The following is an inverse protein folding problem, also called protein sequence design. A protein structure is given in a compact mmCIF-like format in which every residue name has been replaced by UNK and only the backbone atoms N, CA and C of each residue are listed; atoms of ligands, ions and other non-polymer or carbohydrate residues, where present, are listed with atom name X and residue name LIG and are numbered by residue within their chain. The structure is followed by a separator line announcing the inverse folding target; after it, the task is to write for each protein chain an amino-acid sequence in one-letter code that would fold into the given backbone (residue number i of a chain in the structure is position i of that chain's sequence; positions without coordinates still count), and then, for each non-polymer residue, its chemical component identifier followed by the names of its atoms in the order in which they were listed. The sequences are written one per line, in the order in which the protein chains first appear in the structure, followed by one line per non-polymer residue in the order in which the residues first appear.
data_IF_018791343314
#
_entry.id   IF_018791343314
#
_cell.length_a   1.000
_cell.length_b   1.000
_cell.length_c   1.000
_cell.angle_alpha   90.00
_cell.angle_beta   90.00
_cell.angle_gamma   90.00
#
_symmetry.space_group_name_H-M   'P 1'
#
loop_
_entity.id
_entity.type
_entity.pdbx_description
1 polymer ?
#
# COMPACT_ATOMS: atom_id res chain seq x y z
N UNK A 1 -4.84 -25.32 5.10
CA UNK A 1 -4.72 -23.92 4.34
C UNK A 1 -6.20 -23.54 4.50
N UNK A 2 -6.88 -23.32 5.76
CA UNK A 2 -8.04 -22.92 6.19
C UNK A 2 -8.47 -21.92 5.10
N UNK A 3 -9.70 -22.07 4.89
CA UNK A 3 -10.35 -22.97 5.09
C UNK A 3 -10.31 -24.59 4.23
N UNK A 4 -9.75 -24.43 3.59
CA UNK A 4 -9.53 -26.24 2.33
C UNK A 4 -8.98 -27.13 4.01
N UNK A 5 -9.94 -28.03 3.57
CA UNK A 5 -9.03 -29.58 4.26
C UNK A 5 -8.18 -29.92 3.81
N UNK A 6 -7.10 -30.30 3.89
CA UNK A 6 -5.95 -30.22 4.01
C UNK A 6 -4.48 -29.81 3.83
N UNK A 7 -3.41 -30.59 2.87
CA UNK A 7 -1.85 -29.63 3.43
C UNK A 7 -1.53 -29.41 1.68
N UNK A 8 -0.81 -28.72 1.80
CA UNK A 8 0.32 -27.92 0.37
C UNK A 8 1.79 -28.44 0.83
N UNK A 9 2.65 -28.38 0.21
CA UNK A 9 3.76 -28.42 0.07
C UNK A 9 4.54 -27.24 -0.09
N UNK A 10 5.22 -26.44 0.06
CA UNK A 10 6.07 -25.58 -0.29
C UNK A 10 7.43 -26.25 0.12
N UNK A 11 7.95 -26.01 -1.16
CA UNK A 11 9.45 -26.44 -1.12
C UNK A 11 10.67 -25.40 -1.70
N UNK A 12 11.59 -25.31 -1.34
CA UNK A 12 13.22 -24.22 -1.79
C UNK A 12 13.78 -24.79 -2.12
N UNK A 13 14.77 -24.43 -3.37
CA UNK A 13 15.50 -24.95 -3.53
C UNK A 13 16.80 -24.46 -2.48
N UNK A 14 17.79 -25.05 -1.77
CA UNK A 14 18.94 -25.25 -1.03
C UNK A 14 19.38 -24.17 -1.12
N UNK A 15 20.05 -23.95 -2.37
CA UNK A 15 20.58 -22.92 -2.60
C UNK A 15 20.01 -21.44 -2.71
N UNK A 16 18.92 -21.31 -3.08
CA UNK A 16 17.74 -20.20 -2.18
C UNK A 16 17.75 -20.17 -0.97
N UNK A 17 17.60 -21.10 -0.34
CA UNK A 17 17.14 -21.22 0.91
C UNK A 17 18.40 -20.51 2.15
N UNK A 18 19.46 -20.83 1.72
CA UNK A 18 21.07 -20.52 2.13
C UNK A 18 21.41 -19.31 2.00
N UNK A 19 21.17 -19.26 0.93
CA UNK A 19 21.32 -17.40 0.66
C UNK A 19 20.44 -16.53 0.81
N UNK A 20 18.93 -17.14 1.29
CA UNK A 20 18.01 -16.08 2.46
C UNK A 20 18.67 -16.16 3.32
N UNK A 21 18.84 -16.90 4.08
CA UNK A 21 19.49 -17.42 5.58
C UNK A 21 20.84 -16.56 5.76
N UNK A 22 21.94 -16.56 5.15
CA UNK A 22 23.09 -15.95 4.72
C UNK A 22 23.11 -14.01 4.98
N UNK A 23 22.11 -13.54 4.06
CA UNK A 23 22.17 -12.23 3.81
C UNK A 23 20.96 -11.91 5.42
N UNK A 24 20.03 -12.88 6.00
CA UNK A 24 19.77 -12.51 6.91
C UNK A 24 20.69 -12.50 8.40
N UNK A 25 21.53 -12.99 8.20
CA UNK A 25 23.12 -12.89 9.10
C UNK A 25 23.30 -11.65 8.76
N UNK A 26 23.34 -11.21 7.40
CA UNK A 26 24.58 -9.95 7.14
C UNK A 26 25.47 -10.42 6.03
N UNK A 27 25.32 -11.83 5.93
CA UNK A 27 26.31 -12.09 4.59
C UNK A 27 25.68 -11.67 3.06
N UNK A 28 26.77 -11.91 2.10
CA UNK A 28 26.57 -11.10 0.70
C UNK A 28 25.53 -12.46 0.00
N UNK A 29 25.24 -13.81 0.44
CA UNK A 29 24.20 -14.43 -0.26
C UNK A 29 25.52 -15.61 -1.38
N UNK A 30 26.76 -15.35 -1.09
CA UNK A 30 27.63 -15.68 -2.18
C UNK A 30 28.02 -17.00 -1.81
N UNK A 31 27.63 -17.85 -0.15
CA UNK A 31 28.42 -19.09 0.27
C UNK A 31 28.19 -20.26 -0.30
N UNK A 32 29.22 -21.03 -1.22
CA UNK A 32 29.02 -22.48 -1.44
C UNK A 32 28.43 -23.21 -0.63
N UNK A 33 26.97 -23.36 -0.49
CA UNK A 33 26.10 -24.02 0.11
C UNK A 33 26.44 -25.33 -0.26
N UNK A 34 26.98 -26.12 0.11
CA UNK A 34 27.39 -27.80 -0.23
C UNK A 34 25.54 -28.44 0.56
N UNK A 35 25.48 -29.19 -0.08
CA UNK A 35 23.88 -30.21 -0.48
C UNK A 35 24.10 -30.72 1.48
N UNK A 36 23.97 -30.21 2.21
CA UNK A 36 23.83 -30.54 3.72
C UNK A 36 22.18 -29.94 4.24
N UNK A 37 21.97 -30.63 5.34
CA UNK A 37 20.85 -30.35 5.97
C UNK A 37 21.22 -28.80 7.04
N UNK A 38 20.26 -27.96 6.92
CA UNK A 38 20.05 -26.64 8.45
C UNK A 38 20.71 -27.10 9.20
N UNK A 39 21.22 -26.54 9.93
CA UNK A 39 21.29 -26.60 11.64
C UNK A 39 20.44 -26.10 12.26
N UNK A 40 20.32 -26.56 13.66
CA UNK A 40 18.76 -26.17 14.27
C UNK A 40 18.83 -24.41 13.97
N UNK A 41 19.60 -23.39 14.47
CA UNK A 41 19.71 -22.16 14.01
C UNK A 41 19.32 -21.36 12.81
N UNK A 42 19.55 -22.41 11.89
CA UNK A 42 19.58 -21.70 10.39
C UNK A 42 17.71 -22.60 9.96
N UNK A 43 17.08 -23.75 10.63
CA UNK A 43 16.37 -24.13 10.52
C UNK A 43 14.85 -22.62 11.35
N UNK A 44 15.63 -22.08 12.46
CA UNK A 44 14.91 -21.15 12.98
C UNK A 44 14.82 -19.81 12.06
N UNK A 45 15.48 -19.58 11.97
CA UNK A 45 15.95 -18.24 10.67
C UNK A 45 14.77 -18.96 10.08
N UNK A 46 15.32 -19.49 9.26
CA UNK A 46 14.42 -20.40 7.70
C UNK A 46 12.74 -20.24 8.32
N UNK A 47 12.57 -20.72 9.40
CA UNK A 47 11.07 -20.62 9.73
C UNK A 47 10.59 -19.43 9.45
N UNK A 48 11.29 -18.31 9.89
CA UNK A 48 10.65 -16.97 9.85
C UNK A 48 10.47 -16.36 8.44
N UNK A 49 11.46 -16.77 7.55
CA UNK A 49 11.46 -16.44 5.73
C UNK A 49 9.82 -17.57 5.30
N UNK A 50 9.88 -18.70 5.85
CA UNK A 50 8.30 -19.15 5.40
C UNK A 50 7.42 -18.82 5.82
N UNK A 51 7.18 -18.05 7.04
CA UNK A 51 6.21 -17.64 7.77
C UNK A 51 5.81 -16.38 6.91
N UNK A 52 6.73 -15.28 6.55
CA UNK A 52 6.48 -14.24 5.47
C UNK A 52 6.29 -14.65 4.39
N UNK A 53 6.68 -15.97 3.84
CA UNK A 53 5.98 -16.42 2.22
C UNK A 53 4.33 -16.91 2.64
N UNK A 54 4.15 -17.29 3.63
CA UNK A 54 3.10 -17.52 3.93
C UNK A 54 2.49 -16.30 4.28
N UNK A 55 2.52 -15.41 4.96
CA UNK A 55 2.17 -14.14 5.46
C UNK A 55 1.35 -13.31 4.02
N UNK A 56 2.21 -13.42 2.70
CA UNK A 56 2.02 -13.16 1.92
C UNK A 56 0.61 -14.20 1.12
N UNK A 57 -0.03 -15.32 1.21
CA UNK A 57 -0.76 -16.11 0.78
C UNK A 57 -2.40 -15.22 0.85
N UNK A 58 -2.85 -14.49 2.45
CA UNK A 58 -4.25 -14.31 2.19
C UNK A 58 -4.19 -12.75 1.17
N UNK A 59 -3.33 -12.55 0.54
CA UNK A 59 -3.12 -11.32 -0.02
C UNK A 59 -3.48 -11.67 -1.44
N UNK A 60 -2.63 -12.97 -1.82
CA UNK A 60 -2.49 -13.56 -3.46
C UNK A 60 -3.63 -13.96 -3.41
N UNK A 61 -4.66 -14.67 -2.59
CA UNK A 61 -6.14 -14.98 -2.39
C UNK A 61 -7.14 -14.29 -2.05
N UNK A 62 -7.02 -13.02 -1.89
CA UNK A 62 -8.25 -12.58 -1.12
C UNK A 62 -9.44 -12.46 -2.78
N UNK A 63 -8.60 -12.43 -3.59
CA UNK A 63 -10.53 -12.22 -4.79
C UNK A 63 -10.96 -13.47 -4.75
N UNK A 64 -10.75 -14.55 -4.18
CA UNK A 64 -11.48 -15.68 -4.46
C UNK A 64 -11.56 -16.38 -2.89
N UNK A 65 -10.52 -16.14 -2.19
CA UNK A 65 -11.64 -16.72 -0.64
C UNK A 65 -10.09 -16.17 0.26
N UNK A 66 -10.87 -16.05 1.91
CA UNK A 66 -9.48 -15.45 2.94
C UNK A 66 -9.07 -17.22 2.89
N UNK A 67 -7.87 -17.19 2.69
CA UNK A 67 -6.93 -18.15 3.54
C UNK A 67 -6.28 -17.58 4.41
N UNK A 68 -5.54 -18.60 5.00
CA UNK A 68 -4.48 -18.66 6.07
C UNK A 68 -4.22 -20.03 5.98
N UNK A 69 -3.00 -19.59 5.64
CA UNK A 69 -1.71 -21.29 5.58
C UNK A 69 -1.20 -20.94 6.88
N UNK A 70 -0.83 -21.88 7.94
CA UNK A 70 0.09 -22.06 8.82
C UNK A 70 0.99 -23.20 8.74
N UNK A 71 2.27 -22.82 8.97
CA UNK A 71 3.36 -23.75 8.98
C UNK A 71 3.17 -25.05 9.57
N UNK A 72 3.16 -26.31 8.90
CA UNK A 72 2.89 -27.62 10.27
C UNK A 72 4.74 -27.81 10.82
N UNK A 73 5.17 -28.09 9.58
CA UNK A 73 6.24 -28.92 9.88
C UNK A 73 7.02 -28.56 8.57
N UNK A 74 8.98 -28.55 8.98
CA UNK A 74 9.87 -28.22 7.63
C UNK A 74 10.27 -29.80 8.01
N UNK A 75 10.83 -30.02 6.47
CA UNK A 75 11.44 -31.37 6.30
C UNK A 75 12.76 -31.48 4.88
N UNK A 76 13.66 -31.87 5.60
CA UNK A 76 14.69 -31.41 4.65
C UNK A 76 14.87 -32.92 3.70
N UNK A 77 14.37 -34.29 3.70
CA UNK A 77 14.04 -35.25 3.01
C UNK A 77 13.00 -35.10 2.41
N UNK A 78 12.20 -35.03 1.23
CA UNK A 78 11.28 -35.82 0.82
C UNK A 78 10.47 -36.27 0.75
N UNK A 79 10.96 -37.58 1.44
CA UNK A 79 10.76 -39.09 1.85
C UNK A 79 9.71 -39.05 2.72
N UNK A 80 10.57 -38.05 4.04
CA UNK A 80 9.30 -38.08 4.83
C UNK A 80 8.03 -36.75 4.87
N UNK A 81 7.97 -36.58 3.96
CA UNK A 81 7.10 -35.17 3.97
C UNK A 81 5.90 -35.88 2.06
N UNK A 82 5.28 -37.12 3.02
CA UNK A 82 4.06 -37.69 1.89
C UNK A 82 2.71 -36.70 2.22
N UNK A 83 2.41 -35.85 1.66
CA UNK A 83 0.92 -35.06 1.97
C UNK A 83 -0.67 -35.68 1.61
N UNK A 84 0.03 -36.60 0.78
CA UNK A 84 -0.83 -37.94 -0.53
C UNK A 84 -0.51 -38.25 -0.72
N UNK A 85 -1.57 -40.05 -1.64
CA UNK A 85 -0.61 -41.04 -2.53
C UNK A 85 -0.14 -40.27 -3.67
N UNK A 86 1.29 -41.21 -4.12
CA UNK A 86 1.97 -40.56 -5.13
C UNK A 86 0.93 -40.72 -6.71
N UNK A 87 -0.24 -40.88 -6.66
CA UNK A 87 -1.08 -41.27 -7.94
C UNK A 87 -2.15 -40.36 -8.19
N UNK A 88 -2.34 -39.25 -7.17
CA UNK A 88 -3.31 -38.21 -6.87
C UNK A 88 -2.68 -37.20 -7.70
N UNK A 89 -3.74 -36.69 -8.18
CA UNK A 89 -3.35 -35.45 -9.14
C UNK A 89 -2.82 -33.98 -8.41
N UNK A 90 -1.92 -33.49 -8.45
CA UNK A 90 -1.67 -32.51 -8.23
C UNK A 90 -1.27 -30.87 -9.01
N UNK A 91 -1.65 -29.68 -8.80
CA UNK A 91 -1.21 -28.30 -9.25
C UNK A 91 0.63 -28.32 -8.71
N UNK A 92 1.00 -27.99 -9.58
CA UNK A 92 2.99 -27.76 -9.05
C UNK A 92 2.55 -26.11 -9.97
N UNK A 93 3.34 -25.27 -8.81
CA UNK A 93 3.59 -23.79 -9.24
C UNK A 93 5.08 -23.85 -8.85
N UNK A 94 5.85 -23.20 -10.23
CA UNK A 94 7.09 -23.55 -10.37
C UNK A 94 7.62 -21.91 -10.36
N UNK A 95 8.23 -21.04 -9.43
CA UNK A 95 8.54 -19.99 -9.29
C UNK A 95 10.29 -19.88 -9.49
N UNK A 96 10.63 -19.43 -10.70
CA UNK A 96 12.12 -19.27 -10.28
C UNK A 96 12.43 -17.79 -9.98
N UNK A 97 12.94 -18.21 -8.77
CA UNK A 97 14.08 -17.10 -7.52
C UNK A 97 15.12 -17.05 -7.94
N UNK A 98 15.56 -15.53 -7.73
CA UNK A 98 17.26 -15.06 -7.65
C UNK A 98 17.85 -14.10 -6.71
N UNK A 99 18.69 -14.71 -6.00
CA UNK A 99 19.05 -13.65 -5.10
C UNK A 99 20.56 -13.69 -5.03
N UNK A 100 20.84 -12.42 -5.34
CA UNK A 100 22.30 -12.26 -5.87
C UNK A 100 22.41 -13.42 -6.82
N UNK A 101 23.82 -13.70 -6.73
CA UNK A 101 24.28 -14.53 -7.72
C UNK A 101 24.03 -16.00 -7.11
N UNK A 102 22.73 -16.14 -6.58
CA UNK A 102 22.04 -17.61 -6.65
C UNK A 102 20.68 -17.66 -7.30
N UNK A 103 20.48 -18.81 -7.63
CA UNK A 103 19.30 -18.87 -8.80
C UNK A 103 18.85 -20.33 -8.14
N UNK A 104 17.31 -20.30 -8.70
CA UNK A 104 16.97 -21.73 -8.09
C UNK A 104 15.54 -21.81 -7.47
N UNK A 105 14.84 -22.57 -7.55
CA UNK A 105 13.13 -23.08 -7.78
C UNK A 105 12.85 -22.74 -6.04
N UNK A 106 11.09 -22.16 -6.40
CA UNK A 106 10.64 -22.40 -5.29
C UNK A 106 9.11 -23.06 -5.82
N UNK A 107 8.74 -24.28 -5.49
CA UNK A 107 7.84 -24.91 -5.71
C UNK A 107 6.49 -24.76 -4.20
N UNK A 108 5.28 -24.66 -5.62
CA UNK A 108 4.08 -24.47 -4.31
C UNK A 108 3.72 -25.81 -5.22
N UNK A 109 3.05 -27.10 -4.31
CA UNK A 109 2.29 -28.12 -4.76
C UNK A 109 1.10 -28.29 -3.80
N UNK A 110 0.08 -27.94 -4.47
CA UNK A 110 -1.15 -28.52 -4.14
C UNK A 110 -2.10 -29.31 -4.45
N UNK A 111 -2.78 -30.44 -3.79
CA UNK A 111 -3.32 -31.71 -4.25
C UNK A 111 -4.66 -31.12 -5.14
N UNK A 112 -5.13 -31.77 -6.04
CA UNK A 112 -5.87 -31.16 -6.31
C UNK A 112 -7.42 -31.60 -6.07
N UNK A 113 -7.54 -32.08 -4.54
CA UNK A 113 -8.54 -32.33 -3.71
C UNK A 113 -9.37 -31.05 -2.97
N UNK A 114 -7.61 -30.34 -2.97
CA UNK A 114 -8.04 -28.91 -1.84
C UNK A 114 -8.49 -28.25 -2.98
N UNK A 115 -8.23 -28.28 -4.15
CA UNK A 115 -9.14 -26.65 -5.06
C UNK A 115 -9.81 -27.65 -5.94
N UNK A 116 -10.66 -28.68 -5.70
CA UNK A 116 -12.01 -29.38 -6.09
C UNK A 116 -13.00 -28.42 -5.82
N UNK A 117 -13.51 -28.10 -4.82
CA UNK A 117 -14.65 -27.28 -3.94
C UNK A 117 -14.72 -25.75 -4.58
N UNK A 118 -13.37 -24.87 -4.90
CA UNK A 118 -13.76 -23.47 -5.85
C UNK A 118 -13.11 -23.80 -7.50
N UNK A 119 -12.63 -24.75 -7.54
CA UNK A 119 -12.20 -25.09 -9.58
C UNK A 119 -13.67 -24.12 -9.87
N UNK A 120 -14.79 -24.43 -9.95
CA UNK A 120 -15.60 -23.22 -10.64
C UNK A 120 -15.13 -21.52 -10.52
N UNK A 121 -14.75 -20.93 -8.86
CA UNK A 121 -14.57 -19.58 -8.85
C UNK A 121 -13.00 -19.65 -9.37
N UNK A 122 -12.40 -20.39 -9.69
CA UNK A 122 -10.92 -20.29 -10.63
C UNK A 122 -11.36 -20.12 -12.43
N UNK A 123 -12.59 -19.78 -12.43
CA UNK A 123 -12.87 -19.34 -13.84
C UNK A 123 -12.11 -18.48 -14.28
N UNK A 124 -11.24 -17.78 -15.50
CA UNK A 124 -10.74 -17.26 -15.40
C UNK A 124 -11.45 -15.74 -16.04
N UNK A 125 -12.40 -16.14 -17.18
CA UNK A 125 -12.96 -14.94 -17.72
C UNK A 125 -14.61 -14.63 -16.90
N UNK A 126 -14.74 -15.19 -15.92
CA UNK A 126 -15.55 -14.27 -14.32
C UNK A 126 -14.36 -13.24 -13.57
N UNK A 127 -13.37 -14.09 -13.64
CA UNK A 127 -12.44 -13.59 -12.71
C UNK A 127 -11.52 -11.73 -13.17
N UNK A 128 -11.49 -11.91 -14.64
CA UNK A 128 -10.47 -10.97 -15.08
C UNK A 128 -11.80 -9.92 -14.92
N UNK A 129 -13.26 -10.17 -15.42
CA UNK A 129 -14.37 -8.95 -15.26
C UNK A 129 -14.74 -8.55 -13.98
N UNK A 130 -14.55 -9.57 -12.81
CA UNK A 130 -15.04 -8.78 -11.79
C UNK A 130 -13.96 -8.35 -11.21
N UNK A 131 -12.72 -8.87 -10.93
CA UNK A 131 -11.47 -8.44 -10.25
C UNK A 131 -11.52 -6.75 -10.49
N UNK A 132 -11.56 -6.35 -11.90
CA UNK A 132 -11.20 -5.12 -12.23
C UNK A 132 -12.27 -4.18 -11.59
N UNK A 133 -13.34 -4.45 -11.55
CA UNK A 133 -14.39 -3.68 -10.97
C UNK A 133 -14.43 -3.50 -9.33
N UNK A 134 -14.04 -4.57 -8.87
CA UNK A 134 -14.03 -4.23 -7.43
C UNK A 134 -13.32 -4.18 -6.68
N UNK A 135 -11.97 -4.27 -7.05
CA UNK A 135 -10.72 -4.14 -6.45
C UNK A 135 -10.58 -2.14 -6.87
N UNK A 136 -11.05 -1.79 -8.21
CA UNK A 136 -11.07 -0.08 -8.43
C UNK A 136 -11.92 0.00 -7.00
N UNK A 137 -13.12 -0.31 -7.19
CA UNK A 137 -14.01 0.28 -5.88
C UNK A 137 -13.69 0.61 -4.61
N UNK A 138 -12.82 -0.61 -4.19
CA UNK A 138 -12.65 -0.58 -2.94
C UNK A 138 -11.64 -0.21 -2.52
N UNK A 139 -10.27 -0.06 -3.47
CA UNK A 139 -9.06 1.15 -3.87
C UNK A 139 -9.58 2.49 -3.30
N UNK A 140 -10.49 3.11 -4.41
CA UNK A 140 -11.37 4.44 -4.42
C UNK A 140 -11.67 4.72 -3.08
N UNK A 141 -12.45 3.53 -2.34
CA UNK A 141 -13.13 3.87 -1.05
C UNK A 141 -11.93 4.05 -0.01
N UNK A 142 -10.88 3.07 0.02
CA UNK A 142 -9.69 3.32 1.28
C UNK A 142 -8.89 4.41 0.56
N UNK A 143 -9.00 4.88 -0.32
CA UNK A 143 -8.52 6.72 -0.57
C UNK A 143 -9.07 7.52 -0.25
N UNK A 144 -10.39 7.59 -0.92
CA UNK A 144 -11.21 8.62 -0.19
C UNK A 144 -11.31 8.21 1.99
N UNK A 145 -11.54 7.62 1.84
CA UNK A 145 -11.44 7.13 3.40
C UNK A 145 -10.27 7.70 4.25
N UNK A 146 -8.94 8.17 3.19
CA UNK A 146 -7.89 8.45 3.32
C UNK A 146 -7.61 10.08 3.28
N UNK A 147 -8.11 10.47 2.10
CA UNK A 147 -8.13 11.74 1.89
C UNK A 147 -9.13 12.71 3.07
N UNK A 148 -10.45 11.98 3.18
CA UNK A 148 -11.11 12.85 3.87
C UNK A 148 -10.86 13.02 5.57
N UNK A 149 -9.54 12.47 6.06
CA UNK A 149 -8.64 12.36 7.02
C UNK A 149 -7.68 12.90 7.63
N UNK A 150 -7.26 13.98 6.11
CA UNK A 150 -6.41 14.48 5.72
C UNK A 150 -6.64 15.90 6.61
N UNK A 151 -5.86 15.73 7.29
CA UNK A 151 -6.25 17.91 8.18
C UNK A 151 -4.78 18.44 7.41
N UNK A 152 -5.98 20.03 6.98
CA UNK A 152 -5.61 20.88 5.83
C UNK A 152 -5.46 22.51 6.80
N UNK A 153 -4.57 22.76 6.70
CA UNK A 153 -4.30 24.48 7.13
C UNK A 153 -5.59 25.58 6.34
N UNK A 154 -6.16 26.02 7.04
CA UNK A 154 -6.65 26.67 7.13
C UNK A 154 -6.62 28.10 6.94
N UNK A 155 -6.62 29.30 6.16
CA UNK A 155 -6.22 30.34 7.19
C UNK A 155 -7.18 31.54 6.26
N UNK A 156 -7.85 32.15 7.17
CA UNK A 156 -8.89 33.21 7.37
C UNK A 156 -8.46 34.75 6.72
N UNK A 157 -8.12 34.82 5.77
CA UNK A 157 -7.38 36.45 5.26
C UNK A 157 -8.45 37.62 5.37
N UNK A 158 -7.94 38.98 6.40
CA UNK A 158 -9.39 39.82 6.84
C UNK A 158 -8.67 40.98 5.70
N UNK A 159 -7.85 40.71 5.06
CA UNK A 159 -7.47 41.87 4.08
C UNK A 159 -6.08 42.08 3.94
N UNK A 160 -5.78 42.75 2.78
CA UNK A 160 -4.05 42.82 2.68
C UNK A 160 -3.73 44.42 2.63
N UNK A 161 -2.48 44.50 3.09
CA UNK A 161 -1.89 45.89 2.96
C UNK A 161 -0.71 46.13 2.46
N UNK A 162 -0.33 47.12 1.81
CA UNK A 162 0.62 47.09 0.87
C UNK A 162 1.81 48.39 1.99
N UNK A 163 3.17 47.75 1.79
CA UNK A 163 4.20 48.76 2.80
C UNK A 163 5.46 48.55 2.10
N UNK A 164 5.79 49.64 2.20
CA UNK A 164 7.09 50.11 1.43
C UNK A 164 7.96 49.45 2.31
N UNK A 165 9.45 48.83 2.40
CA UNK A 165 10.48 48.29 2.99
C UNK A 165 10.67 49.00 4.28
N UNK A 166 11.05 50.53 3.95
CA UNK A 166 11.36 51.40 5.23
C UNK A 166 10.29 51.96 6.02
N UNK A 167 8.61 51.56 5.80
CA UNK A 167 7.56 51.62 6.96
C UNK A 167 7.34 50.49 7.42
N UNK A 168 7.56 48.97 6.67
CA UNK A 168 8.23 47.62 7.50
C UNK A 168 9.26 47.91 8.63
N UNK A 169 10.54 49.00 8.74
CA UNK A 169 11.47 48.98 9.25
C UNK A 169 11.29 49.82 10.65
N UNK A 170 9.96 50.41 10.47
CA UNK A 170 10.24 51.80 11.24
C UNK A 170 9.23 51.57 12.08
N UNK A 171 8.16 50.10 11.89
CA UNK A 171 6.90 49.71 12.45
C UNK A 171 7.03 49.65 13.76
N UNK A 172 6.11 50.16 14.77
CA UNK A 172 6.17 50.03 16.41
C UNK A 172 4.77 49.94 16.89
N UNK A 173 4.77 49.34 18.36
CA UNK A 173 3.64 49.10 18.74
C UNK A 173 2.98 50.45 19.11
N UNK A 174 1.64 50.44 18.29
CA UNK A 174 0.79 51.21 18.02
C UNK A 174 0.35 51.67 16.93
N UNK A 175 0.84 51.43 16.20
CA UNK A 175 0.78 52.25 14.42
C UNK A 175 -0.31 51.07 14.14
N UNK A 176 -1.08 51.76 13.53
CA UNK A 176 -2.27 51.51 12.96
C UNK A 176 -2.15 51.27 11.06
N UNK A 177 -2.10 49.98 10.84
CA UNK A 177 -2.19 49.25 9.27
C UNK A 177 -3.44 49.22 9.23
N UNK A 178 -3.12 50.46 7.83
CA UNK A 178 -4.91 50.50 6.86
C UNK A 178 -4.90 49.24 6.07
N UNK A 179 -6.10 48.32 6.45
CA UNK A 179 -6.28 46.89 5.18
C UNK A 179 -7.30 47.68 4.05
N UNK A 180 -6.92 46.67 3.08
CA UNK A 180 -7.38 46.95 1.68
C UNK A 180 -9.61 46.87 1.93
N UNK A 181 -9.60 45.51 2.76
CA UNK A 181 -11.02 45.93 3.12
C UNK A 181 -11.50 46.47 4.02
N UNK A 182 -12.97 46.38 3.67
CA UNK A 182 -14.07 47.04 5.21
C UNK A 182 -14.30 46.03 6.06
N UNK A 183 -14.44 45.98 7.40
CA UNK A 183 -14.91 45.39 8.66
C UNK A 183 -16.27 44.81 7.96
N UNK A 184 -16.73 45.02 7.25
CA UNK A 184 -18.41 44.66 6.40
C UNK A 184 -18.33 43.55 5.76
N UNK A 185 -17.03 43.37 5.04
CA UNK A 185 -16.84 42.69 3.45
C UNK A 185 -16.39 41.43 4.03
N UNK A 186 -16.53 40.22 3.46
CA UNK A 186 -16.37 38.60 3.83
C UNK A 186 -15.12 38.70 3.87
N UNK A 187 -14.72 37.83 4.88
CA UNK A 187 -13.19 37.00 4.77
C UNK A 187 -12.74 36.14 4.14
N UNK A 188 -12.16 35.66 3.40
CA UNK A 188 -11.50 34.77 2.32
C UNK A 188 -10.34 33.86 3.05
N UNK A 189 -11.64 32.46 2.58
CA UNK A 189 -10.65 31.12 3.66
C UNK A 189 -10.28 30.60 2.07
N UNK A 190 -8.72 30.24 2.70
CA UNK A 190 -7.84 30.26 1.64
C UNK A 190 -7.24 28.73 2.44
N UNK A 191 -7.19 27.46 1.19
CA UNK A 191 -6.24 26.57 1.14
C UNK A 191 -5.01 26.76 1.06
N UNK A 192 -4.02 26.74 1.20
CA UNK A 192 -2.63 27.23 0.43
C UNK A 192 -2.79 28.36 -0.11
N UNK A 193 -2.58 28.45 -1.44
CA UNK A 193 -2.82 29.68 -2.18
C UNK A 193 -4.36 29.74 -2.66
N UNK A 194 -5.33 28.90 -2.38
CA UNK A 194 -6.56 29.40 -3.44
C UNK A 194 -7.36 29.62 -2.39
N UNK A 195 -8.50 30.55 -2.66
CA UNK A 195 -9.21 30.28 -2.01
C UNK A 195 -10.96 29.28 -1.98
N UNK A 196 -11.06 28.96 -1.36
CA UNK A 196 -12.26 28.29 -1.08
C UNK A 196 -13.55 28.47 -0.26
N UNK A 197 -13.40 29.15 0.44
CA UNK A 197 -15.06 29.68 1.20
C UNK A 197 -14.69 31.44 1.45
N UNK A 198 -15.92 31.74 1.24
CA UNK A 198 -16.11 32.96 2.22
C UNK A 198 -16.56 33.30 3.14
N UNK A 199 -16.62 34.15 4.42
CA UNK A 199 -17.10 33.84 5.62
C UNK A 199 -16.98 35.47 6.34
N UNK A 200 -17.91 35.05 7.56
CA UNK A 200 -17.91 36.36 8.30
C UNK A 200 -16.59 35.77 9.77
N UNK A 201 -15.62 36.83 10.19
CA UNK A 201 -15.15 36.60 10.91
C UNK A 201 -16.09 36.97 12.50
N UNK A 202 -16.02 36.54 13.55
CA UNK A 202 -17.08 36.43 14.70
C UNK A 202 -16.39 35.87 15.88
N UNK A 203 -17.52 35.91 16.78
CA UNK A 203 -16.70 35.00 18.02
C UNK A 203 -18.25 33.86 18.42
N UNK A 204 -17.61 32.76 18.83
CA UNK A 204 -17.95 31.61 19.08
C UNK A 204 -17.82 31.14 20.21
N UNK A 205 -18.41 30.92 21.45
CA UNK A 205 -18.51 30.63 23.03
C UNK A 205 -16.79 30.88 23.19
N UNK A 206 -16.69 32.23 22.79
CA UNK A 206 -15.94 33.17 23.71
C UNK A 206 -14.33 33.17 22.46
N UNK A 207 -14.34 32.40 21.93
CA UNK A 207 -12.86 31.70 20.72
C UNK A 207 -13.58 32.90 19.52
N UNK A 208 -12.48 33.13 18.55
CA UNK A 208 -12.64 33.71 17.59
C UNK A 208 -12.74 32.26 16.77
N UNK A 209 -13.72 32.29 15.74
CA UNK A 209 -14.22 31.67 15.05
C UNK A 209 -14.77 32.56 13.40
N UNK A 210 -14.86 31.88 12.66
CA UNK A 210 -15.43 32.10 11.42
C UNK A 210 -16.94 31.71 10.69
N UNK A 211 -17.62 32.32 9.98
CA UNK A 211 -18.93 31.61 10.04
C UNK A 211 -18.63 31.38 8.41
N UNK A 212 -18.71 30.34 7.55
CA UNK A 212 -19.05 30.11 6.59
C UNK A 212 -19.86 30.38 5.62
N UNK A 213 -20.44 31.38 4.72
CA UNK A 213 -21.04 31.99 4.13
C UNK A 213 -21.45 30.98 2.48
N UNK A 214 -20.27 30.99 1.76
CA UNK A 214 -20.29 30.11 0.57
C UNK A 214 -19.11 29.41 0.65
N UNK A 215 -19.36 28.42 -0.55
CA UNK A 215 -17.95 27.76 -1.09
C UNK A 215 -18.07 27.69 -2.35
N UNK A 216 -16.41 28.20 -2.28
CA UNK A 216 -16.31 28.61 -3.78
C UNK A 216 -15.93 27.50 -4.86
N UNK A 217 -16.73 26.81 -5.84
CA UNK A 217 -16.18 26.03 -6.80
C UNK A 217 -14.79 26.00 -7.60
N UNK A 218 -14.21 25.46 -7.75
CA UNK A 218 -13.16 25.39 -8.42
C UNK A 218 -13.61 25.57 -9.67
N UNK A 219 -12.73 26.65 -10.03
CA UNK A 219 -12.52 26.98 -11.83
C UNK A 219 -12.40 25.58 -12.58
N UNK A 220 -12.96 25.06 -13.51
CA UNK A 220 -12.69 23.60 -14.42
C UNK A 220 -11.59 23.87 -14.94
N UNK A 221 -10.56 23.47 -14.51
CA UNK A 221 -9.44 23.44 -15.79
C UNK A 221 -9.74 22.61 -16.76
N UNK A 222 -9.79 23.19 -18.33
CA UNK A 222 -10.33 23.19 -18.98
C UNK A 222 -8.48 21.83 -19.62
N UNK A 223 -8.67 20.58 -19.72
CA UNK A 223 -7.19 19.60 -20.11
C UNK A 223 -7.11 20.13 -21.31
N UNK A 224 -6.89 20.98 -21.89
CA UNK A 224 -7.03 21.75 -23.51
C UNK A 224 -6.21 22.64 -24.33
N UNK A 225 -4.90 22.67 -23.52
CA UNK A 225 -4.25 23.79 -23.82
C UNK A 225 -2.70 23.41 -22.64
N UNK A 226 -1.56 22.59 -23.12
CA UNK A 226 -0.54 22.43 -22.79
C UNK A 226 -0.01 21.07 -23.39
N UNK A 227 0.66 21.72 -24.87
CA UNK A 227 1.92 20.64 -25.32
C UNK A 227 1.79 20.25 -26.97
N UNK A 228 1.82 21.47 -27.39
CA UNK A 228 2.40 21.56 -29.17
C UNK A 228 3.84 22.04 -28.60
N UNK A 229 5.12 21.07 -28.61
CA UNK A 229 6.17 21.48 -28.69
C UNK A 229 6.38 21.06 -30.02
N UNK A 230 6.90 22.35 -30.82
CA UNK A 230 7.23 22.71 -32.14
C UNK A 230 9.01 21.88 -31.89
N UNK A 231 8.89 21.06 -32.46
CA UNK A 231 10.37 20.34 -32.89
C UNK A 231 10.72 21.40 -34.36
N UNK A 232 11.47 22.34 -33.54
CA UNK A 232 12.22 22.94 -34.93
C UNK A 232 13.76 22.16 -34.03
#
# INVERSE_FOLDING_TARGET
LEPFQGQFILEINPDIGFAMIDRLFGGLGTADFSSRPFTDIEKVVFKKIINWILGAFPEAWENILRVRPLLRDIESNPQFTQIVPGNDMVILITLVSKIGSSEGLINICIPYIMIEPIVDRLNAQQWFAKTRLEQTTRHINILRNRIKRTSLDLYAELGSAELTVSELLYLQPGDVIRLDRKSSDYADIRIGNRVKFKGVPGQHNKHLAIKIIEAIEPETIDPGEDGELTDE
#
